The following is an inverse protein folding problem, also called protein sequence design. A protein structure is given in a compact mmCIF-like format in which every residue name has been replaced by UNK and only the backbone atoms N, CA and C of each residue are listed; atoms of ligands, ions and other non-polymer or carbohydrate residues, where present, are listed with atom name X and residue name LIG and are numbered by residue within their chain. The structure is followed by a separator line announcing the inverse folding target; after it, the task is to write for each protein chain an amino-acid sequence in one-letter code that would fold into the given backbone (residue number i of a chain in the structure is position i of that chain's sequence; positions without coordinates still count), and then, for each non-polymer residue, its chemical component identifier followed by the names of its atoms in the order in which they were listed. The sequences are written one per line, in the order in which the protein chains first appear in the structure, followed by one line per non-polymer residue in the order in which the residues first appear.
data_IF_657391932728
#
_entry.id   IF_657391932728
#
_cell.length_a   1.000
_cell.length_b   1.000
_cell.length_c   1.000
_cell.angle_alpha   90.00
_cell.angle_beta   90.00
_cell.angle_gamma   90.00
#
_symmetry.space_group_name_H-M   'P 1'
#
loop_
_entity.id
_entity.type
_entity.pdbx_description
1 polymer ?
#
# COMPACT_ATOMS: atom_id res chain seq x y z
N UNK A 1 -58.71 14.83 26.58
CA UNK A 1 -57.57 15.88 27.33
C UNK A 1 -57.26 14.79 27.82
N UNK A 2 -56.14 15.32 27.83
CA UNK A 2 -54.58 14.70 28.60
C UNK A 2 -54.41 13.66 27.84
N UNK A 3 -53.20 13.64 27.03
CA UNK A 3 -52.17 13.06 26.15
C UNK A 3 -51.01 12.65 27.14
N UNK A 4 -50.96 11.61 27.70
CA UNK A 4 -49.86 11.25 28.36
C UNK A 4 -48.67 11.44 27.68
N UNK A 5 -47.75 11.91 27.74
CA UNK A 5 -46.69 11.68 26.63
C UNK A 5 -45.66 10.88 28.12
N UNK A 6 -45.12 9.76 27.43
CA UNK A 6 -43.90 9.09 28.61
C UNK A 6 -42.75 9.77 28.44
N UNK A 7 -42.05 9.86 29.81
CA UNK A 7 -41.13 10.97 30.18
C UNK A 7 -39.82 10.03 30.33
N UNK A 8 -38.65 10.07 29.90
CA UNK A 8 -37.51 10.22 29.84
C UNK A 8 -37.18 8.72 29.67
N UNK A 9 -36.60 8.33 28.80
CA UNK A 9 -35.64 6.75 28.62
C UNK A 9 -34.47 7.18 28.51
N UNK A 10 -33.87 6.78 29.80
CA UNK A 10 -32.14 6.79 30.82
C UNK A 10 -31.72 7.24 29.61
N UNK A 11 -30.80 8.64 29.80
CA UNK A 11 -29.96 8.99 29.41
C UNK A 11 -28.90 8.25 30.04
N UNK A 12 -28.16 7.69 28.66
CA UNK A 12 -26.90 7.41 28.11
C UNK A 12 -26.19 8.51 28.96
N UNK A 13 -24.88 8.00 29.96
CA UNK A 13 -23.74 8.50 30.54
C UNK A 13 -23.42 9.81 29.51
N UNK A 14 -22.84 10.90 30.08
CA UNK A 14 -22.80 12.05 29.34
C UNK A 14 -21.56 12.66 28.49
N UNK A 15 -20.96 10.74 28.31
CA UNK A 15 -19.49 10.92 27.56
C UNK A 15 -18.96 9.85 26.79
N UNK A 16 -20.23 8.95 26.32
CA UNK A 16 -19.98 8.58 25.23
C UNK A 16 -21.09 8.32 24.08
N UNK A 17 -20.64 9.10 23.13
CA UNK A 17 -21.64 9.68 21.62
C UNK A 17 -21.91 8.21 21.14
N UNK A 18 -22.99 8.41 20.45
CA UNK A 18 -23.15 7.00 19.63
C UNK A 18 -22.48 6.95 18.51
N UNK A 19 -21.51 7.63 18.35
CA UNK A 19 -20.31 8.24 17.34
C UNK A 19 -19.19 7.04 17.72
N UNK A 20 -18.78 7.05 19.03
CA UNK A 20 -17.45 6.41 19.52
C UNK A 20 -18.35 4.58 19.01
N UNK A 21 -19.88 4.53 19.55
CA UNK A 21 -20.16 2.94 19.95
C UNK A 21 -20.59 2.69 18.44
N UNK A 22 -20.61 3.60 17.39
CA UNK A 22 -20.11 2.04 16.03
C UNK A 22 -19.24 2.64 15.58
N UNK A 23 -18.34 3.58 15.99
CA UNK A 23 -16.71 3.37 15.55
C UNK A 23 -15.60 2.02 16.50
N UNK A 24 -16.55 1.80 17.74
CA UNK A 24 -16.19 0.34 17.92
C UNK A 24 -16.53 -0.70 18.19
N UNK A 25 -18.00 -0.61 17.40
CA UNK A 25 -18.08 -1.69 16.59
C UNK A 25 -17.82 -1.76 15.04
N UNK A 26 -16.65 -1.59 14.54
CA UNK A 26 -16.24 -1.10 13.16
C UNK A 26 -17.19 -0.83 12.25
N UNK A 27 -18.36 0.15 12.39
CA UNK A 27 -19.30 0.54 11.80
C UNK A 27 -18.58 2.25 11.27
N UNK A 28 -17.66 2.07 10.51
CA UNK A 28 -16.99 3.70 10.47
C UNK A 28 -17.62 4.05 9.96
N UNK A 29 -18.50 4.06 8.51
CA UNK A 29 -19.35 4.72 8.14
C UNK A 29 -20.73 5.59 8.68
N UNK A 30 -21.39 4.64 9.47
CA UNK A 30 -21.79 5.43 10.30
C UNK A 30 -21.52 6.36 12.11
N UNK A 31 -20.41 5.72 12.02
CA UNK A 31 -19.42 6.85 12.84
C UNK A 31 -18.96 7.62 12.16
N UNK A 32 -18.64 7.93 11.08
CA UNK A 32 -18.53 8.52 10.36
C UNK A 32 -19.84 9.97 10.25
N UNK A 33 -21.46 9.82 9.92
CA UNK A 33 -21.99 10.30 9.63
C UNK A 33 -22.44 10.80 11.05
N UNK A 34 -22.18 10.31 12.35
CA UNK A 34 -22.57 10.69 13.61
C UNK A 34 -21.55 11.94 13.77
N UNK A 35 -20.30 11.47 14.13
CA UNK A 35 -19.26 12.89 14.06
C UNK A 35 -19.34 13.97 13.72
N UNK A 36 -19.79 14.04 12.13
CA UNK A 36 -19.97 14.94 11.41
C UNK A 36 -21.50 15.51 11.91
N UNK A 37 -22.39 15.00 12.30
CA UNK A 37 -23.60 15.61 12.81
C UNK A 37 -22.82 16.45 14.23
N UNK A 38 -22.65 15.83 14.85
CA UNK A 38 -21.51 16.18 16.05
C UNK A 38 -21.02 17.44 16.23
N UNK A 39 -20.23 17.33 14.90
CA UNK A 39 -19.31 18.84 14.38
C UNK A 39 -20.38 19.54 14.26
N UNK A 40 -21.74 19.66 13.26
CA UNK A 40 -22.74 20.50 12.66
C UNK A 40 -23.00 20.82 14.19
N UNK A 41 -23.43 20.42 14.89
CA UNK A 41 -24.41 20.81 16.04
C UNK A 41 -23.39 21.40 17.05
N UNK A 42 -21.75 21.23 17.20
CA UNK A 42 -21.26 22.20 17.87
C UNK A 42 -19.97 22.49 17.09
N UNK A 43 -20.31 23.40 16.17
CA UNK A 43 -19.24 24.13 15.24
C UNK A 43 -18.04 25.14 16.04
N UNK A 44 -18.18 25.28 17.04
CA UNK A 44 -16.59 25.78 17.65
C UNK A 44 -15.71 24.39 18.23
N UNK A 45 -14.21 25.18 18.31
CA UNK A 45 -12.98 24.46 18.00
C UNK A 45 -13.29 23.08 18.76
N UNK A 46 -13.64 21.85 17.89
CA UNK A 46 -13.64 20.64 18.68
C UNK A 46 -12.69 19.69 18.60
N UNK A 47 -11.70 19.90 18.76
CA UNK A 47 -10.21 18.97 18.49
C UNK A 47 -10.96 17.67 18.56
N UNK A 48 -11.07 16.85 19.29
CA UNK A 48 -11.43 15.76 20.10
C UNK A 48 -12.10 15.23 18.85
N UNK A 49 -13.32 15.41 18.66
CA UNK A 49 -14.42 15.61 17.70
C UNK A 49 -13.75 15.20 16.39
N UNK A 50 -12.86 16.62 15.90
CA UNK A 50 -11.84 16.39 14.22
C UNK A 50 -11.28 15.45 14.32
N UNK A 51 -10.33 15.00 15.37
CA UNK A 51 -9.65 13.99 15.42
C UNK A 51 -9.99 12.76 15.25
N UNK A 52 -11.27 12.42 15.97
CA UNK A 52 -11.83 11.18 15.75
C UNK A 52 -12.69 11.14 14.04
N UNK A 53 -13.02 12.11 13.72
CA UNK A 53 -14.00 12.06 12.60
C UNK A 53 -12.53 11.51 11.34
N UNK A 54 -11.40 12.43 11.56
CA UNK A 54 -10.39 12.42 11.21
C UNK A 54 -9.61 10.71 10.62
N UNK A 55 -9.39 10.17 11.96
CA UNK A 55 -9.26 8.85 12.22
C UNK A 55 -10.35 7.73 11.35
N UNK A 56 -11.74 8.33 11.70
CA UNK A 56 -12.63 7.67 11.18
C UNK A 56 -12.67 7.56 9.49
N UNK A 57 -12.26 8.60 8.91
CA UNK A 57 -11.82 8.50 7.82
C UNK A 57 -10.58 7.70 7.35
N UNK A 58 -9.90 7.66 7.76
CA UNK A 58 -8.57 7.05 7.48
C UNK A 58 -9.28 5.54 7.40
N UNK A 59 -9.81 5.04 8.76
CA UNK A 59 -10.28 3.97 8.87
C UNK A 59 -10.86 2.95 7.23
N UNK A 60 -11.63 4.03 7.18
CA UNK A 60 -12.36 4.27 5.81
C UNK A 60 -11.55 4.24 4.19
N UNK A 61 -10.32 4.44 4.57
CA UNK A 61 -9.21 4.56 3.35
C UNK A 61 -9.62 5.86 2.96
N UNK A 62 -9.95 6.70 3.17
CA UNK A 62 -10.53 8.31 2.51
C UNK A 62 -9.39 9.36 3.25
N UNK A 63 -7.86 8.75 2.87
CA UNK A 63 -6.94 9.84 3.36
C UNK A 63 -7.14 10.97 2.97
N UNK A 64 -7.51 11.94 1.94
CA UNK A 64 -7.79 13.02 1.19
C UNK A 64 -8.66 13.65 2.52
N UNK A 65 -9.74 13.25 2.68
CA UNK A 65 -11.06 14.14 3.46
C UNK A 65 -10.69 13.58 5.12
N UNK A 66 -9.88 12.73 5.51
CA UNK A 66 -9.31 12.84 6.90
C UNK A 66 -8.11 14.06 6.94
N UNK A 67 -7.08 13.97 6.23
CA UNK A 67 -6.60 15.72 5.92
C UNK A 67 -6.86 16.39 6.54
N UNK A 68 -8.16 17.25 5.39
CA UNK A 68 -9.01 18.01 5.48
C UNK A 68 -9.56 18.31 6.65
N UNK A 69 -10.15 17.28 7.07
CA UNK A 69 -11.08 17.29 8.49
C UNK A 69 -10.11 17.71 9.30
N UNK A 70 -8.71 17.66 9.51
CA UNK A 70 -7.42 17.94 10.57
C UNK A 70 -7.16 19.38 10.14
N UNK A 71 -7.00 19.94 9.01
CA UNK A 71 -6.04 21.06 8.34
C UNK A 71 -6.33 22.09 9.33
N UNK A 72 -6.37 22.18 10.14
CA UNK A 72 -6.49 23.80 11.15
C UNK A 72 -6.36 23.42 12.59
N UNK A 73 -5.83 22.20 13.07
CA UNK A 73 -5.50 21.71 14.52
C UNK A 73 -3.87 21.37 14.75
N UNK A 74 -3.64 21.65 15.87
CA UNK A 74 -2.05 22.35 15.91
C UNK A 74 -1.75 21.52 16.87
N UNK A 75 -2.31 20.18 17.78
CA UNK A 75 -2.00 19.43 18.74
C UNK A 75 -1.07 17.77 18.32
N UNK A 76 -0.95 17.41 18.84
CA UNK A 76 -0.10 16.07 18.06
C UNK A 76 -0.91 15.28 17.55
N UNK A 77 -2.03 14.56 17.61
CA UNK A 77 -2.72 13.82 17.34
C UNK A 77 -3.22 14.32 16.07
N UNK A 78 -3.49 15.45 15.33
CA UNK A 78 -3.88 16.23 14.39
C UNK A 78 -2.92 15.86 13.32
N UNK A 79 -1.44 16.55 14.09
CA UNK A 79 -0.35 16.20 13.19
C UNK A 79 0.14 15.03 13.02
N UNK A 80 0.11 13.93 13.48
CA UNK A 80 0.58 12.62 13.68
C UNK A 80 -0.65 11.84 12.98
N UNK A 81 -1.89 11.68 12.58
CA UNK A 81 -2.81 11.80 12.14
C UNK A 81 -2.59 11.62 10.43
N UNK A 82 -2.20 13.41 10.44
CA UNK A 82 -2.06 13.75 9.34
C UNK A 82 -0.75 13.37 8.36
N UNK A 83 0.35 12.98 9.23
CA UNK A 83 1.43 12.06 9.20
C UNK A 83 0.74 11.08 8.06
N UNK A 84 0.16 10.66 9.10
CA UNK A 84 -0.04 8.92 7.85
C UNK A 84 -1.30 9.21 7.15
N UNK A 85 -1.71 10.26 6.97
CA UNK A 85 -2.87 9.70 5.88
C UNK A 85 -2.18 10.96 4.32
N UNK A 86 -1.11 11.35 4.81
CA UNK A 86 -0.06 12.37 4.21
C UNK A 86 0.67 11.02 3.12
N UNK A 87 1.09 9.82 3.99
CA UNK A 87 1.75 9.09 3.50
C UNK A 87 0.94 7.96 2.73
N UNK A 88 -0.22 7.49 3.29
CA UNK A 88 -1.08 6.67 2.68
C UNK A 88 -1.60 7.15 1.00
N UNK A 89 -1.90 8.31 1.47
CA UNK A 89 -2.30 9.58 0.15
C UNK A 89 -1.48 10.09 -1.12
N UNK A 90 -0.17 9.46 -0.93
CA UNK A 90 0.83 9.81 -1.77
C UNK A 90 1.52 11.17 -1.50
N UNK A 91 1.73 11.76 -0.92
CA UNK A 91 1.52 13.42 -0.50
C UNK A 91 3.22 13.53 0.49
N UNK A 92 3.66 13.36 -0.19
CA UNK A 92 5.03 13.59 0.21
C UNK A 92 5.31 14.85 0.92
N UNK A 93 5.23 16.03 0.26
CA UNK A 93 5.18 17.43 0.94
C UNK A 93 4.51 17.52 1.80
N UNK A 94 3.38 17.24 1.91
CA UNK A 94 2.40 17.00 3.44
C UNK A 94 3.14 16.25 4.14
N UNK A 95 3.01 14.99 4.36
CA UNK A 95 4.11 14.17 5.14
C UNK A 95 5.25 14.83 5.79
N UNK A 96 6.10 15.71 4.93
CA UNK A 96 7.52 16.34 5.70
C UNK A 96 6.77 17.59 6.59
N UNK A 97 6.16 17.92 6.09
CA UNK A 97 5.78 19.22 6.76
C UNK A 97 4.93 18.71 7.93
N UNK A 98 4.00 17.79 7.96
CA UNK A 98 3.55 17.25 9.83
C UNK A 98 4.89 16.80 10.41
N UNK A 99 5.81 16.05 9.73
CA UNK A 99 6.30 15.70 10.56
C UNK A 99 7.90 16.59 10.80
N UNK A 100 7.97 17.69 10.47
CA UNK A 100 8.40 18.39 10.74
C UNK A 100 8.00 19.45 11.84
N UNK A 101 6.49 19.01 11.62
CA UNK A 101 5.94 20.33 12.66
C UNK A 101 5.87 19.57 14.38
N UNK A 102 6.11 18.38 14.65
CA UNK A 102 5.98 17.59 15.23
C UNK A 102 7.74 17.39 15.73
N UNK A 103 8.66 17.39 15.09
CA UNK A 103 10.05 17.27 15.39
C UNK A 103 10.68 18.83 16.01
N UNK A 104 9.76 19.84 15.87
CA UNK A 104 10.19 21.54 16.45
C UNK A 104 10.31 21.14 17.65
N UNK A 105 11.03 21.36 18.36
CA UNK A 105 11.76 21.65 19.74
C UNK A 105 10.87 22.64 20.41
N UNK A 106 10.19 23.53 20.01
CA UNK A 106 9.59 24.49 20.55
C UNK A 106 8.56 24.12 20.86
N UNK A 107 7.49 22.87 20.32
CA UNK A 107 6.50 22.00 20.51
C UNK A 107 6.53 21.05 21.68
N UNK A 108 5.43 21.14 22.38
CA UNK A 108 5.47 20.45 23.91
C UNK A 108 5.02 19.50 24.11
N UNK A 109 5.55 18.43 22.34
CA UNK A 109 5.11 16.90 22.65
C UNK A 109 6.56 16.37 23.02
N UNK A 110 5.89 14.75 23.96
CA UNK A 110 7.12 14.27 24.71
C UNK A 110 8.03 13.91 23.81
N UNK A 111 9.04 13.36 24.39
CA UNK A 111 10.46 12.32 23.39
C UNK A 111 9.62 11.44 22.98
N UNK A 112 8.90 10.60 23.66
CA UNK A 112 8.46 9.35 23.33
C UNK A 112 7.45 9.66 21.64
N UNK A 113 6.32 10.52 21.86
CA UNK A 113 5.50 11.60 20.88
C UNK A 113 6.15 11.57 19.58
N UNK A 114 7.78 12.15 20.24
CA UNK A 114 8.65 12.48 18.62
C UNK A 114 9.27 11.58 17.84
N UNK A 115 9.71 10.00 18.95
CA UNK A 115 10.16 8.88 18.65
C UNK A 115 9.25 8.61 17.86
N UNK A 116 7.48 8.60 18.20
CA UNK A 116 6.85 7.58 17.40
C UNK A 116 6.98 8.55 15.34
N UNK A 117 6.61 9.72 15.84
CA UNK A 117 6.79 10.62 14.80
C UNK A 117 7.80 10.40 14.23
N UNK A 118 9.28 10.21 14.41
CA UNK A 118 10.15 9.52 13.57
C UNK A 118 10.22 8.25 13.01
N UNK A 119 9.53 7.08 13.81
CA UNK A 119 9.28 6.02 13.37
C UNK A 119 8.40 6.18 12.02
N UNK A 120 7.17 6.93 12.08
CA UNK A 120 6.14 6.56 10.68
C UNK A 120 6.52 7.52 9.52
N UNK A 121 7.24 8.73 10.14
CA UNK A 121 8.26 9.41 9.14
C UNK A 121 9.32 8.75 8.11
N UNK A 122 10.26 8.08 8.81
CA UNK A 122 10.81 6.75 8.32
C UNK A 122 10.14 6.19 6.97
N UNK A 123 8.59 5.91 7.07
CA UNK A 123 8.36 5.59 5.67
C UNK A 123 8.41 5.85 4.94
N UNK A 124 8.79 7.63 4.61
CA UNK A 124 8.82 8.02 3.62
C UNK A 124 10.29 7.92 2.66
N UNK A 125 10.76 7.15 3.50
CA UNK A 125 12.35 6.40 2.69
C UNK A 125 11.95 5.26 1.94
N UNK A 126 10.70 4.86 2.29
CA UNK A 126 10.73 3.01 1.76
C UNK A 126 9.09 3.81 0.87
N UNK A 127 8.66 4.91 1.12
CA UNK A 127 7.76 5.33 -0.47
C UNK A 127 8.56 5.87 -1.39
N UNK A 128 9.24 6.73 -1.58
CA UNK A 128 10.82 6.56 -2.47
C UNK A 128 11.29 5.24 -2.64
N UNK A 129 11.28 4.12 -2.66
CA UNK A 129 12.20 3.16 -2.93
C UNK A 129 14.01 3.45 -2.50
N UNK A 130 14.01 4.21 -1.61
CA UNK A 130 15.14 4.57 -1.06
C UNK A 130 15.47 3.59 0.29
N UNK A 131 16.04 2.21 -0.02
CA UNK A 131 16.59 1.46 0.81
C UNK A 131 17.25 1.45 1.48
N UNK A 132 18.67 2.36 1.30
CA UNK A 132 19.80 2.51 1.55
C UNK A 132 19.54 4.10 2.82
N UNK A 133 18.43 4.68 2.41
CA UNK A 133 18.67 5.30 3.01
C UNK A 133 17.38 5.32 4.60
N UNK A 134 16.15 4.63 4.06
CA UNK A 134 15.71 3.70 5.18
C UNK A 134 16.70 2.71 6.28
N UNK A 135 17.95 2.19 5.41
CA UNK A 135 18.20 1.18 6.26
C UNK A 135 19.18 2.65 7.31
N UNK A 136 19.73 3.06 6.82
CA UNK A 136 20.70 4.14 7.59
C UNK A 136 19.47 4.84 9.04
N UNK A 137 18.52 5.43 8.05
CA UNK A 137 17.63 6.01 8.77
C UNK A 137 17.20 5.26 10.13
N UNK A 138 16.55 3.99 10.24
CA UNK A 138 15.94 3.04 11.27
C UNK A 138 16.64 2.16 12.14
N UNK A 139 18.19 2.75 11.66
CA UNK A 139 19.08 2.10 12.62
C UNK A 139 19.69 2.89 13.49
N UNK A 140 19.96 4.29 13.05
CA UNK A 140 19.69 5.43 13.98
C UNK A 140 18.69 5.55 14.49
N UNK A 141 18.02 5.46 14.15
CA UNK A 141 16.34 5.20 15.76
C UNK A 141 16.71 4.25 16.04
N UNK A 142 16.75 3.20 16.02
CA UNK A 142 16.70 1.88 16.43
C UNK A 142 17.59 2.18 17.99
N UNK A 143 19.06 2.55 18.00
CA UNK A 143 20.45 3.31 18.65
C UNK A 143 19.59 3.90 19.25
N UNK A 144 19.35 5.08 19.08
CA UNK A 144 18.76 6.29 19.98
C UNK A 144 17.58 6.39 20.69
N UNK A 145 16.16 5.60 20.06
CA UNK A 145 15.25 5.89 20.87
C UNK A 145 15.23 5.37 22.04
N UNK A 146 14.57 5.74 23.28
CA UNK A 146 14.26 5.55 24.67
C UNK A 146 13.25 4.32 24.58
N UNK A 147 12.18 4.70 23.70
CA UNK A 147 10.84 3.65 23.41
C UNK A 147 11.66 2.10 23.28
N UNK A 148 11.42 1.21 24.26
CA UNK A 148 11.72 -0.17 23.72
C UNK A 148 10.72 -0.48 22.36
N UNK A 149 9.26 0.37 22.03
CA UNK A 149 8.43 -0.39 20.99
C UNK A 149 8.99 -0.12 19.78
N UNK A 150 9.43 1.62 19.84
CA UNK A 150 10.03 2.08 18.57
C UNK A 150 11.38 1.06 18.09
N UNK A 151 12.46 0.89 19.50
CA UNK A 151 13.36 0.61 18.79
C UNK A 151 12.64 -1.06 18.17
N UNK A 152 12.15 -1.82 18.60
CA UNK A 152 11.41 -3.19 17.95
C UNK A 152 10.89 -2.89 17.01
N UNK A 153 10.05 -2.05 16.84
CA UNK A 153 9.34 -1.77 15.27
C UNK A 153 10.33 -1.70 14.19
N UNK A 154 11.42 -0.41 14.38
CA UNK A 154 12.58 0.07 13.57
C UNK A 154 13.51 -1.46 13.01
N UNK A 155 13.79 -2.27 14.38
CA UNK A 155 14.95 -3.06 14.11
C UNK A 155 14.10 -4.54 13.02
N UNK A 156 12.45 -4.57 13.06
CA UNK A 156 12.23 -5.71 12.43
C UNK A 156 12.29 -4.82 11.12
N UNK A 157 11.65 -3.26 10.87
CA UNK A 157 12.09 -2.74 9.21
C UNK A 157 13.32 -3.15 8.90
N UNK A 158 14.64 -2.75 9.37
CA UNK A 158 15.88 -3.75 8.86
C UNK A 158 15.66 -5.02 8.97
N UNK A 159 15.66 -5.98 9.74
CA UNK A 159 15.45 -7.04 9.26
C UNK A 159 14.10 -7.19 8.01
N UNK A 160 13.62 -6.78 7.96
CA UNK A 160 12.85 -6.93 6.61
C UNK A 160 13.43 -6.56 5.52
N UNK A 161 14.29 -4.84 5.07
CA UNK A 161 15.43 -4.85 4.27
C UNK A 161 15.87 -5.57 4.30
N UNK A 162 16.85 -6.31 5.03
CA UNK A 162 17.77 -7.12 4.54
C UNK A 162 17.18 -8.60 4.00
N UNK A 163 16.13 -8.63 4.15
CA UNK A 163 15.45 -10.03 3.78
C UNK A 163 14.91 -9.87 2.24
N UNK A 164 14.64 -8.34 2.23
CA UNK A 164 14.00 -8.50 0.64
C UNK A 164 15.47 -7.62 -0.34
N UNK A 165 16.42 -7.45 0.61
CA UNK A 165 18.07 -7.54 -0.60
C UNK A 165 18.46 -8.79 -0.82
N UNK A 166 18.27 -9.59 0.06
CA UNK A 166 18.23 -10.59 -0.22
C UNK A 166 17.67 -11.69 -1.10
N UNK A 167 16.34 -11.30 -1.49
CA UNK A 167 15.83 -12.18 -2.69
C UNK A 167 16.01 -12.08 -3.61
N UNK A 168 16.04 -13.35 -4.60
CA UNK A 168 16.62 -13.47 -6.20
C UNK A 168 15.55 -11.84 -6.79
N UNK A 169 16.18 -11.38 -7.63
CA UNK A 169 15.06 -10.62 -8.79
C UNK A 169 15.16 -11.78 -9.72
N UNK A 170 14.36 -11.37 -10.90
CA UNK A 170 14.16 -11.67 -12.27
C UNK A 170 14.78 -10.64 -13.27
N UNK A 171 16.10 -11.38 -14.20
CA UNK A 171 17.17 -10.73 -14.93
C UNK A 171 15.97 -10.58 -16.22
N UNK A 172 15.40 -9.34 -17.00
CA UNK A 172 14.66 -9.17 -17.85
C UNK A 172 15.29 -9.56 -19.28
N UNK A 173 16.35 -8.85 -19.39
CA UNK A 173 17.42 -9.63 -20.54
C UNK A 173 17.89 -11.31 -20.81
N UNK A 174 17.92 -11.20 -19.54
CA UNK A 174 17.80 -13.17 -19.54
C UNK A 174 16.84 -13.95 -19.71
N UNK A 175 15.42 -13.21 -19.29
CA UNK A 175 14.18 -14.10 -19.21
C UNK A 175 13.90 -13.59 -20.90
N UNK A 176 14.21 -13.07 -21.91
CA UNK A 176 14.07 -12.59 -23.00
C UNK A 176 15.26 -13.36 -23.98
N UNK A 177 16.56 -13.64 -23.64
CA UNK A 177 17.52 -14.61 -24.01
C UNK A 177 16.89 -16.34 -23.85
N UNK A 178 16.43 -16.57 -23.06
CA UNK A 178 15.84 -18.37 -23.14
C UNK A 178 15.04 -18.22 -23.83
N UNK A 179 13.79 -16.94 -23.83
CA UNK A 179 12.65 -17.17 -24.68
C UNK A 179 12.64 -17.22 -26.33
N UNK A 180 13.49 -16.78 -26.53
CA UNK A 180 14.48 -16.21 -27.79
C UNK A 180 15.06 -17.91 -28.15
N UNK A 181 15.98 -18.49 -27.51
CA UNK A 181 16.10 -20.23 -27.87
C UNK A 181 15.43 -20.92 -27.88
N UNK A 182 14.32 -20.69 -26.80
CA UNK A 182 13.18 -21.47 -26.69
C UNK A 182 11.92 -20.68 -26.24
N UNK A 183 11.20 -20.67 -27.08
CA UNK A 183 9.92 -20.34 -26.79
C UNK A 183 9.23 -20.60 -25.33
N UNK A 184 8.60 -19.63 -24.88
CA UNK A 184 8.24 -19.95 -23.54
C UNK A 184 9.24 -20.18 -22.29
N UNK A 185 10.37 -19.86 -22.03
CA UNK A 185 11.62 -20.66 -20.90
C UNK A 185 11.55 -19.80 -20.27
N UNK A 186 11.57 -18.37 -21.00
CA UNK A 186 11.72 -17.02 -20.47
C UNK A 186 10.74 -16.73 -19.30
N UNK A 187 9.54 -17.15 -19.81
CA UNK A 187 8.39 -16.79 -18.99
C UNK A 187 8.42 -17.97 -17.94
N UNK A 188 8.82 -19.02 -18.35
CA UNK A 188 9.01 -20.33 -17.18
C UNK A 188 10.10 -19.65 -15.72
N UNK A 189 10.83 -19.27 -16.67
CA UNK A 189 12.26 -18.71 -15.46
C UNK A 189 11.64 -17.31 -14.16
N UNK A 190 10.36 -16.64 -15.32
CA UNK A 190 9.94 -15.85 -14.32
C UNK A 190 8.61 -15.90 -13.31
N UNK A 191 8.45 -17.37 -13.40
CA UNK A 191 7.54 -18.00 -12.85
C UNK A 191 6.10 -17.79 -13.02
N UNK A 192 6.04 -17.50 -14.48
CA UNK A 192 4.94 -17.24 -15.02
C UNK A 192 4.55 -18.62 -16.18
N UNK A 193 4.10 -19.30 -15.10
CA UNK A 193 4.23 -20.97 -16.25
C UNK A 193 3.08 -20.99 -17.40
N UNK A 194 1.90 -20.55 -17.42
CA UNK A 194 0.76 -20.43 -18.19
C UNK A 194 0.89 -19.99 -19.31
N UNK A 195 1.77 -18.87 -19.59
CA UNK A 195 2.01 -17.70 -20.33
C UNK A 195 3.32 -18.59 -21.22
N UNK A 196 4.05 -19.15 -20.40
CA UNK A 196 5.13 -20.16 -20.83
C UNK A 196 4.84 -21.22 -21.39
N UNK A 197 3.72 -22.11 -21.24
CA UNK A 197 3.25 -23.12 -22.00
C UNK A 197 2.33 -22.38 -23.15
N UNK A 198 1.83 -21.41 -23.30
CA UNK A 198 0.89 -20.71 -24.17
C UNK A 198 2.11 -20.43 -25.51
N UNK A 199 3.59 -19.69 -25.11
CA UNK A 199 4.00 -19.40 -26.03
C UNK A 199 4.65 -20.31 -26.41
N UNK A 200 4.75 -21.22 -26.03
CA UNK A 200 5.60 -22.80 -26.69
C UNK A 200 4.85 -23.20 -27.80
N UNK A 201 3.29 -23.23 -27.28
CA UNK A 201 2.15 -23.65 -28.16
C UNK A 201 2.37 -23.10 -29.13
N UNK A 202 2.05 -21.82 -29.51
CA UNK A 202 1.95 -21.11 -30.25
C UNK A 202 2.90 -21.03 -31.20
N UNK A 203 4.07 -21.09 -30.80
CA UNK A 203 5.30 -20.72 -31.11
C UNK A 203 5.53 -22.14 -32.33
N UNK A 204 5.28 -23.17 -31.67
CA UNK A 204 5.32 -24.34 -32.42
C UNK A 204 4.22 -25.05 -33.17
N UNK A 205 3.15 -24.59 -32.92
CA UNK A 205 2.15 -24.89 -33.95
C UNK A 205 2.50 -23.76 -35.25
N UNK A 206 3.17 -22.49 -35.23
CA UNK A 206 2.87 -21.73 -36.52
C UNK A 206 4.18 -22.39 -37.31
N UNK A 207 5.55 -22.39 -36.92
CA UNK A 207 6.66 -23.07 -37.09
C UNK A 207 6.03 -24.60 -37.89
N UNK A 208 5.13 -25.07 -37.17
CA UNK A 208 5.12 -26.81 -37.97
C UNK A 208 4.04 -26.16 -38.72
N UNK A 209 3.01 -25.69 -38.92
CA UNK A 209 1.89 -25.35 -39.82
C UNK A 209 2.59 -25.03 -40.89
N UNK A 210 3.87 -23.71 -40.79
CA UNK A 210 4.52 -23.30 -41.97
C UNK A 210 5.31 -24.64 -42.59
N UNK A 211 5.97 -25.34 -41.69
CA UNK A 211 7.13 -26.51 -42.42
C UNK A 211 6.09 -27.81 -43.41
N UNK A 212 5.04 -28.14 -42.60
CA UNK A 212 3.64 -28.84 -42.85
C UNK A 212 3.23 -28.38 -44.70
N UNK A 213 2.89 -27.43 -43.72
CA UNK A 213 2.34 -26.62 -45.76
C UNK A 213 3.65 -26.40 -46.91
N UNK A 214 4.42 -25.62 -46.26
CA UNK A 214 5.52 -25.71 -47.39
C UNK A 214 5.67 -27.16 -47.95
N UNK A 215 5.61 -28.21 -47.17
CA UNK A 215 6.53 -29.71 -47.91
C UNK A 215 5.18 -29.78 -48.88
N UNK A 216 4.08 -29.71 -48.47
CA UNK A 216 2.49 -29.78 -48.98
C UNK A 216 2.58 -29.10 -50.42
N UNK A 217 2.52 -27.88 -50.48
CA UNK A 217 3.02 -26.96 -51.41
C UNK A 217 3.75 -26.90 -52.43
N UNK A 218 5.22 -27.85 -51.79
CA UNK A 218 6.61 -27.91 -52.81
C UNK A 218 5.96 -29.16 -53.58
N UNK A 219 5.37 -30.24 -53.26
CA UNK A 219 5.05 -31.46 -53.53
C UNK A 219 3.71 -31.33 -54.59
N UNK A 220 2.87 -30.06 -54.28
CA UNK A 220 2.01 -29.97 -55.16
C UNK A 220 2.18 -28.99 -56.56
N UNK A 221 3.34 -28.46 -56.46
CA UNK A 221 4.22 -27.74 -57.35
C UNK A 221 3.55 -26.32 -57.03
N UNK A 222 2.77 -25.94 -56.31
CA UNK A 222 1.71 -24.95 -55.99
C UNK A 222 2.65 -23.55 -55.51
N UNK A 223 2.17 -22.50 -55.63
CA UNK A 223 2.94 -21.81 -54.98
C UNK A 223 3.53 -21.56 -53.14
N UNK A 224 4.43 -20.88 -52.86
CA UNK A 224 4.07 -20.86 -51.50
C UNK A 224 3.42 -19.98 -50.65
N UNK A 225 2.03 -19.61 -50.74
CA UNK A 225 1.71 -18.69 -50.48
C UNK A 225 0.92 -18.71 -48.60
N UNK A 226 0.83 -20.18 -48.64
CA UNK A 226 -0.28 -20.11 -46.89
C UNK A 226 1.36 -20.52 -46.36
N UNK A 227 2.18 -21.26 -46.72
CA UNK A 227 3.37 -21.19 -45.86
C UNK A 227 4.50 -19.82 -45.54
N UNK A 228 3.96 -18.95 -46.21
CA UNK A 228 4.74 -17.57 -45.67
C UNK A 228 4.08 -16.78 -45.38
N UNK A 229 2.73 -17.24 -44.95
CA UNK A 229 1.56 -16.50 -44.37
C UNK A 229 1.71 -17.02 -43.09
N UNK A 230 1.84 -18.29 -42.80
CA UNK A 230 2.52 -19.00 -41.42
C UNK A 230 3.77 -18.79 -40.90
N UNK A 231 4.35 -18.61 -41.82
CA UNK A 231 6.17 -18.29 -41.24
C UNK A 231 6.14 -16.74 -40.84
N UNK A 232 5.44 -15.46 -41.80
CA UNK A 232 5.24 -14.35 -41.27
C UNK A 232 4.27 -14.27 -39.67
N UNK A 233 3.03 -14.80 -39.89
CA UNK A 233 2.46 -14.56 -38.59
C UNK A 233 3.48 -15.77 -37.21
N UNK A 234 3.80 -16.70 -38.01
CA UNK A 234 4.80 -17.24 -36.70
C UNK A 234 5.79 -16.48 -36.33
N UNK A 235 6.78 -15.62 -37.01
CA UNK A 235 7.76 -14.60 -36.78
C UNK A 235 6.73 -13.50 -35.80
N UNK A 236 5.66 -13.09 -35.69
CA UNK A 236 5.16 -12.12 -34.91
C UNK A 236 4.86 -12.33 -33.77
N UNK A 237 4.50 -13.42 -33.66
CA UNK A 237 4.08 -14.48 -32.39
C UNK A 237 5.50 -15.08 -31.72
N UNK A 238 6.74 -15.21 -32.47
CA UNK A 238 7.87 -15.54 -31.38
C UNK A 238 8.20 -13.94 -31.00
N UNK A 239 8.64 -13.03 -31.94
CA UNK A 239 8.84 -11.43 -31.23
C UNK A 239 7.70 -11.26 -30.45
N UNK A 240 6.83 -11.41 -30.53
CA UNK A 240 5.61 -11.26 -28.95
C UNK A 240 6.18 -12.06 -27.82
N UNK A 241 6.39 -13.58 -27.87
CA UNK A 241 6.90 -13.93 -27.21
C UNK A 241 8.21 -13.87 -26.79
N UNK A 242 9.08 -13.22 -26.99
CA UNK A 242 10.53 -12.91 -26.69
C UNK A 242 10.30 -11.71 -25.40
N UNK A 243 9.49 -10.40 -25.98
CA UNK A 243 9.29 -9.49 -25.58
C UNK A 243 8.43 -9.43 -24.20
N UNK A 244 7.44 -10.74 -24.05
CA UNK A 244 6.55 -11.48 -22.90
C UNK A 244 7.14 -11.95 -22.18
N UNK A 245 7.94 -12.70 -22.13
CA UNK A 245 9.23 -13.09 -21.52
C UNK A 245 9.85 -11.77 -20.47
N UNK A 246 10.18 -10.69 -21.39
CA UNK A 246 11.16 -9.45 -20.76
C UNK A 246 9.99 -9.03 -19.79
N UNK A 247 8.76 -8.70 -19.88
CA UNK A 247 7.59 -8.40 -19.57
C UNK A 247 7.25 -9.00 -18.35
N UNK A 248 7.57 -10.55 -18.31
CA UNK A 248 7.30 -11.52 -17.51
C UNK A 248 7.80 -11.17 -16.06
N UNK A 249 9.44 -11.21 -16.33
CA UNK A 249 10.40 -10.99 -15.19
C UNK A 249 10.19 -9.30 -14.66
N UNK A 250 9.88 -8.20 -15.33
CA UNK A 250 9.26 -7.12 -14.78
C UNK A 250 8.49 -7.40 -13.99
N UNK A 251 7.41 -7.74 -14.08
CA UNK A 251 5.46 -8.30 -13.76
C UNK A 251 6.14 -9.41 -12.17
N UNK A 252 7.16 -10.41 -12.28
CA UNK A 252 7.91 -10.42 -10.87
C UNK A 252 8.73 -9.72 -9.83
N UNK A 253 9.56 -9.25 -10.72
CA UNK A 253 10.25 -8.14 -9.51
C UNK A 253 8.70 -6.95 -9.25
N UNK A 254 8.57 -6.79 -9.83
CA UNK A 254 7.41 -5.62 -8.99
C UNK A 254 6.22 -6.25 -8.40
N UNK A 255 5.90 -7.37 -8.74
CA UNK A 255 5.67 -8.01 -7.61
C UNK A 255 5.79 -8.22 -6.25
N UNK A 256 7.56 -8.91 -6.31
CA UNK A 256 8.04 -9.05 -5.08
C UNK A 256 8.25 -7.25 -4.53
N UNK A 257 8.57 -6.41 -5.35
CA UNK A 257 8.93 -5.18 -4.11
C UNK A 257 6.98 -4.54 -3.95
N UNK A 258 6.40 -5.16 -4.44
CA UNK A 258 4.65 -4.93 -4.10
C UNK A 258 4.71 -5.25 -2.46
N UNK A 259 4.95 -6.66 -2.82
CA UNK A 259 4.64 -7.64 -1.72
C UNK A 259 5.35 -6.97 -0.30
N UNK A 260 6.13 -6.90 -0.88
CA UNK A 260 7.68 -5.83 0.57
C UNK A 260 7.37 -4.72 1.10
N UNK A 261 6.55 -3.45 0.17
CA UNK A 261 6.40 -2.75 0.65
C UNK A 261 4.46 -2.64 1.80
N UNK A 262 3.69 -3.46 0.92
CA UNK A 262 2.49 -4.21 1.48
C UNK A 262 2.75 -4.73 3.30
N UNK A 263 3.44 -5.55 3.14
CA UNK A 263 3.78 -6.18 4.24
C UNK A 263 4.75 -4.99 5.50
N UNK A 264 5.52 -4.17 4.56
CA UNK A 264 5.89 -3.35 6.33
C UNK A 264 4.98 -2.43 6.49
N UNK A 265 4.00 -2.32 6.03
CA UNK A 265 3.12 -1.13 6.59
C UNK A 265 2.16 -1.46 7.06
N UNK A 266 1.43 -3.08 7.09
CA UNK A 266 0.68 -3.72 7.68
C UNK A 266 1.36 -3.70 9.09
N UNK A 267 2.56 -4.25 9.18
CA UNK A 267 3.43 -4.96 10.51
C UNK A 267 3.81 -3.62 11.14
N UNK A 268 4.19 -2.79 10.64
CA UNK A 268 5.17 -1.49 11.43
C UNK A 268 4.28 -0.40 10.35
N UNK A 269 3.57 -0.11 10.11
CA UNK A 269 2.93 1.27 9.53
C UNK A 269 1.38 1.34 9.61
N UNK A 270 0.72 0.45 10.44
CA UNK A 270 -0.43 0.20 10.28
C UNK A 270 -1.33 1.09 10.83
N UNK A 271 -2.53 0.85 10.77
CA UNK A 271 -3.45 1.97 11.47
C UNK A 271 -4.18 2.45 12.77
N UNK A 272 -3.72 1.11 13.31
CA UNK A 272 -4.04 0.54 15.22
C UNK A 272 -2.60 0.83 15.62
N UNK A 273 -2.03 0.53 15.26
CA UNK A 273 -0.49 1.38 15.94
C UNK A 273 -0.73 2.88 16.25
N UNK A 274 -0.60 3.67 14.85
CA UNK A 274 -0.91 5.13 14.97
C UNK A 274 -2.47 5.70 16.23
N UNK A 275 -3.28 4.84 15.87
CA UNK A 275 -4.27 5.59 16.83
C UNK A 275 -3.83 5.27 18.15
N UNK A 276 -3.41 3.95 18.49
CA UNK A 276 -2.65 3.69 19.84
C UNK A 276 -2.15 4.59 20.36
N UNK A 277 -1.22 5.25 19.76
CA UNK A 277 -0.38 6.26 20.04
C UNK A 277 -0.60 7.46 19.81
N UNK A 278 -1.76 8.11 18.81
CA UNK A 278 -2.08 9.38 18.58
C UNK A 278 -2.54 10.19 20.29
N UNK A 279 -3.20 8.91 20.49
CA UNK A 279 -3.67 9.60 21.95
C UNK A 279 -5.39 9.96 22.03
N UNK A 280 -5.88 10.02 20.37
CA UNK A 280 -6.98 9.83 20.09
C UNK A 280 -7.81 8.60 21.28
N UNK A 281 -8.84 9.00 22.36
CA UNK A 281 -9.23 8.30 23.54
C UNK A 281 -10.70 8.25 22.49
N UNK A 282 -11.15 6.66 21.94
CA UNK A 282 -12.22 6.73 21.51
C UNK A 282 -12.94 4.93 22.39
N UNK A 283 -12.35 4.65 23.20
CA UNK A 283 -12.67 3.38 24.05
C UNK A 283 -12.43 3.51 25.48
N UNK A 284 -12.35 4.68 26.27
CA UNK A 284 -12.58 5.21 27.62
C UNK A 284 -13.73 4.42 28.56
N UNK A 285 -13.81 3.41 29.05
CA UNK A 285 -14.72 3.64 30.18
C UNK A 285 -15.03 4.40 31.13
N UNK A 286 -16.05 4.74 31.15
CA UNK A 286 -16.81 5.41 32.82
C UNK A 286 -16.78 5.04 33.47
N UNK A 287 -14.98 4.55 34.55
CA UNK A 287 -15.35 4.04 35.96
C UNK A 287 -15.58 5.13 36.57
#
# INVERSE_FOLDING_TARGET
MAVLVPTHGNLAAPNDSLANEYYRNGEYTLARIEYERELRARPEDNRELTARLGLTLLRLGDFRSGLMAMENQEDFAHHYLSLFAALRAGMVHRALSEQSAILDLRTSYSAEQREQARLLGGALYLEEADYNGATRYFSLLQREASSTEVRQKAGGVLTALEDYEQRPTRSPLLAGALSAVLPGSGQVYAAHYVDGVAALFFNGMFLGSAIVTYDLEQRAGSGHVASSIFGLVGLIFYLANVNGAVQSAYRYNNYQERQFHQRIREEYFNLDYVEQTSGVEIFRESF
#
